data_IF_423188930025
#
_entry.id   IF_423188930025
#
_cell.length_a   1.000
_cell.length_b   1.000
_cell.length_c   1.000
_cell.angle_alpha   90.00
_cell.angle_beta   90.00
_cell.angle_gamma   90.00
#
_symmetry.space_group_name_H-M   'P 1'
#
loop_
_entity.id
_entity.type
_entity.pdbx_description
1 polymer ?
#
# COMPACT_ATOMS: atom_id res chain seq x y z
N UNK A 1 11.91 -10.04 -35.55
CA UNK A 1 12.38 -9.55 -33.79
C UNK A 1 10.78 -9.19 -33.39
N UNK A 2 10.22 -10.29 -32.74
CA UNK A 2 8.81 -9.90 -32.33
C UNK A 2 8.89 -8.95 -31.35
N UNK A 3 8.14 -8.25 -31.67
CA UNK A 3 7.33 -7.12 -30.46
C UNK A 3 7.16 -7.35 -29.11
N UNK A 4 7.22 -7.04 -28.15
CA UNK A 4 6.66 -7.03 -26.52
C UNK A 4 5.41 -6.75 -26.72
N UNK A 5 5.07 -8.41 -25.93
CA UNK A 5 3.20 -8.03 -26.09
C UNK A 5 2.96 -7.64 -24.71
N UNK A 6 1.91 -6.62 -24.42
CA UNK A 6 1.49 -6.45 -23.36
C UNK A 6 0.24 -7.04 -22.67
N UNK A 7 0.85 -8.59 -21.58
CA UNK A 7 -0.17 -9.36 -21.11
C UNK A 7 -1.41 -8.58 -20.59
N UNK A 8 -1.16 -7.55 -20.27
CA UNK A 8 -2.12 -6.28 -19.14
C UNK A 8 -1.55 -5.28 -18.14
N UNK A 9 -1.99 -4.39 -17.92
CA UNK A 9 -1.40 -3.65 -16.96
C UNK A 9 -2.72 -3.46 -15.74
N UNK A 10 -2.49 -3.36 -14.90
CA UNK A 10 -3.57 -3.12 -13.65
C UNK A 10 -2.90 -2.13 -12.65
N UNK A 11 -4.17 -1.38 -12.54
CA UNK A 11 -3.85 -0.76 -11.12
C UNK A 11 -4.49 -0.68 -10.51
N UNK A 12 -3.88 -0.61 -8.87
CA UNK A 12 -4.86 -1.23 -7.33
C UNK A 12 -4.16 0.04 -6.25
N UNK A 13 -5.04 0.13 -5.23
CA UNK A 13 -4.55 0.90 -4.29
C UNK A 13 -5.24 2.08 -3.22
N UNK A 14 -6.53 2.19 -4.35
CA UNK A 14 -7.72 2.71 -3.34
C UNK A 14 -8.77 2.23 -2.52
N UNK A 15 -9.56 2.83 -1.90
CA UNK A 15 -10.77 2.82 -1.57
C UNK A 15 -11.72 2.04 -2.45
N UNK A 16 -12.91 1.92 -2.17
CA UNK A 16 -13.91 1.11 -2.99
C UNK A 16 -14.09 2.03 -4.36
N UNK A 17 -13.70 1.68 -5.32
CA UNK A 17 -13.85 2.29 -6.74
C UNK A 17 -12.60 3.26 -7.17
N UNK A 18 -11.33 3.14 -6.45
CA UNK A 18 -10.68 4.25 -6.76
C UNK A 18 -9.25 3.53 -6.32
N UNK A 19 -7.92 4.07 -7.29
CA UNK A 19 -6.51 3.46 -7.34
C UNK A 19 -5.97 4.05 -6.59
N UNK A 20 -6.11 4.72 -5.73
CA UNK A 20 -5.72 5.62 -4.89
C UNK A 20 -5.41 5.35 -3.53
N UNK A 21 -4.84 5.10 -3.03
CA UNK A 21 -4.67 5.52 -0.97
C UNK A 21 -4.21 6.63 -0.86
N UNK A 22 -5.12 7.24 0.23
CA UNK A 22 -5.28 8.16 0.11
C UNK A 22 -5.24 8.34 1.93
N UNK A 23 -3.72 8.97 2.85
CA UNK A 23 -3.86 8.94 3.86
C UNK A 23 -4.52 10.29 4.44
N UNK A 24 -5.28 10.97 3.66
CA UNK A 24 -5.35 12.22 4.56
C UNK A 24 -4.59 13.41 4.74
N UNK A 25 -3.41 13.20 4.96
CA UNK A 25 -2.15 14.16 5.26
C UNK A 25 -1.14 13.20 4.84
N UNK A 26 0.51 14.00 4.98
CA UNK A 26 1.78 13.38 4.58
C UNK A 26 2.15 12.47 5.40
N UNK A 27 2.17 11.08 5.64
CA UNK A 27 2.80 10.16 6.53
C UNK A 27 4.14 9.70 5.62
N UNK A 28 4.71 9.35 6.45
CA UNK A 28 5.98 8.12 6.04
C UNK A 28 5.36 6.61 6.50
N UNK A 29 4.86 5.67 5.51
CA UNK A 29 4.77 4.62 5.84
C UNK A 29 5.93 3.45 5.35
N UNK A 30 5.99 2.33 6.16
CA UNK A 30 6.20 0.73 5.51
C UNK A 30 5.53 0.52 5.18
N UNK A 31 6.36 -0.02 3.60
CA UNK A 31 5.04 -0.20 2.77
C UNK A 31 6.12 -2.04 2.52
N UNK A 32 5.07 -3.21 2.55
CA UNK A 32 5.62 -4.36 2.00
C UNK A 32 5.07 -4.39 0.92
N UNK A 33 5.62 -5.19 0.19
CA UNK A 33 4.75 -6.29 -1.28
C UNK A 33 4.71 -7.49 -0.91
N UNK A 34 3.06 -7.75 -1.71
CA UNK A 34 2.75 -9.02 -1.85
C UNK A 34 2.93 -9.11 -3.03
N UNK A 35 3.79 -10.13 -3.82
CA UNK A 35 3.90 -10.09 -5.19
C UNK A 35 4.25 -11.56 -5.99
N UNK A 36 3.51 -12.16 -6.33
CA UNK A 36 4.06 -13.63 -6.25
C UNK A 36 3.34 -14.33 -7.58
N UNK A 37 4.07 -14.88 -8.64
CA UNK A 37 3.89 -14.72 -10.17
C UNK A 37 4.13 -15.90 -10.51
N UNK A 38 3.81 -16.65 -11.75
CA UNK A 38 4.03 -17.99 -11.96
C UNK A 38 4.39 -18.13 -13.57
N UNK A 39 5.23 -17.66 -14.37
CA UNK A 39 5.50 -18.11 -16.03
C UNK A 39 4.99 -19.25 -16.29
N UNK A 40 4.43 -19.38 -17.29
CA UNK A 40 4.12 -20.79 -18.06
C UNK A 40 3.06 -20.98 -19.30
N UNK A 41 3.69 -21.90 -20.34
CA UNK A 41 2.82 -22.28 -21.31
C UNK A 41 1.37 -22.31 -21.17
N UNK A 42 0.33 -21.74 -21.85
CA UNK A 42 -1.04 -22.38 -21.86
C UNK A 42 -1.16 -24.04 -22.61
N UNK A 43 -0.46 -24.19 -23.72
CA UNK A 43 -0.36 -25.08 -24.24
C UNK A 43 -0.09 -26.00 -23.42
N UNK A 44 0.98 -25.95 -22.04
CA UNK A 44 1.28 -27.13 -21.46
C UNK A 44 0.59 -27.39 -20.26
N UNK A 45 -0.20 -26.86 -20.22
CA UNK A 45 -1.58 -27.37 -19.00
C UNK A 45 -2.01 -28.33 -19.35
N UNK A 46 -2.42 -29.73 -18.07
CA UNK A 46 -2.92 -31.10 -18.22
C UNK A 46 -4.45 -30.73 -19.18
N UNK A 47 -5.30 -29.93 -18.61
CA UNK A 47 -6.62 -29.80 -18.94
C UNK A 47 -6.27 -29.33 -20.95
N UNK A 48 -5.22 -28.64 -21.64
CA UNK A 48 -4.74 -28.45 -22.82
C UNK A 48 -4.34 -29.85 -24.20
N UNK A 49 -4.35 -30.79 -22.81
CA UNK A 49 -3.50 -31.77 -23.57
C UNK A 49 -4.74 -33.07 -23.76
N UNK A 50 -5.64 -33.34 -24.39
CA UNK A 50 -6.73 -33.97 -24.86
C UNK A 50 -5.98 -35.65 -24.47
N UNK A 51 -5.13 -35.71 -25.11
CA UNK A 51 -4.50 -37.25 -24.59
C UNK A 51 -3.49 -37.07 -24.03
N UNK A 52 -2.98 -38.13 -22.70
CA UNK A 52 -2.39 -38.19 -21.97
C UNK A 52 -0.87 -39.13 -23.05
N UNK A 53 -0.95 -39.75 -23.37
CA UNK A 53 0.10 -40.29 -24.39
C UNK A 53 0.79 -38.77 -25.40
N UNK A 54 0.33 -38.03 -25.60
CA UNK A 54 0.48 -37.26 -26.43
C UNK A 54 1.39 -36.19 -26.08
N UNK A 55 1.78 -36.23 -24.59
CA UNK A 55 2.15 -35.58 -23.55
C UNK A 55 4.01 -35.96 -24.20
N UNK A 56 4.58 -34.95 -24.46
CA UNK A 56 6.13 -35.42 -24.69
C UNK A 56 7.25 -35.84 -23.03
N UNK A 57 6.24 -34.58 -22.00
CA UNK A 57 7.38 -34.35 -20.59
C UNK A 57 5.99 -34.38 -19.72
N UNK A 58 6.48 -34.88 -18.90
CA UNK A 58 5.54 -34.46 -17.41
C UNK A 58 6.20 -33.28 -16.49
N UNK A 59 6.96 -32.81 -16.95
CA UNK A 59 7.57 -31.39 -16.43
C UNK A 59 7.78 -30.30 -16.83
N UNK A 60 6.85 -30.50 -18.32
CA UNK A 60 6.15 -29.54 -18.55
C UNK A 60 7.00 -28.45 -19.40
N UNK A 61 6.97 -27.42 -20.07
CA UNK A 61 8.09 -26.11 -20.48
C UNK A 61 8.45 -24.79 -19.24
N UNK A 62 9.49 -24.68 -19.74
CA UNK A 62 10.01 -23.41 -18.98
C UNK A 62 9.92 -22.38 -19.85
N UNK A 63 9.09 -21.34 -18.84
CA UNK A 63 8.46 -20.45 -19.64
C UNK A 63 9.83 -19.63 -19.13
N UNK A 64 10.36 -18.75 -20.20
CA UNK A 64 11.56 -17.42 -19.46
C UNK A 64 11.54 -16.17 -20.62
N UNK A 65 10.33 -16.12 -21.45
CA UNK A 65 10.05 -14.43 -22.13
C UNK A 65 8.84 -13.44 -21.63
N UNK A 66 8.90 -13.83 -20.62
CA UNK A 66 7.51 -12.93 -19.56
C UNK A 66 8.60 -11.91 -18.34
N UNK A 67 7.99 -11.29 -17.97
CA UNK A 67 8.23 -10.03 -17.38
C UNK A 67 6.86 -9.78 -16.36
N UNK A 68 7.15 -9.69 -15.31
CA UNK A 68 5.78 -9.08 -14.26
C UNK A 68 6.84 -8.32 -13.24
N UNK A 69 6.17 -7.13 -13.62
CA UNK A 69 6.75 -5.81 -12.74
C UNK A 69 5.89 -5.20 -12.04
N UNK A 70 5.81 -4.64 -10.72
CA UNK A 70 4.88 -4.03 -9.61
C UNK A 70 5.51 -2.71 -9.54
N UNK A 71 4.59 -1.88 -9.55
CA UNK A 71 5.38 -0.51 -9.70
C UNK A 71 4.33 0.53 -8.55
N UNK A 72 5.55 1.10 -8.06
CA UNK A 72 4.89 2.67 -7.32
C UNK A 72 4.80 3.70 -7.60
N UNK A 73 3.68 4.97 -7.22
CA UNK A 73 4.14 6.37 -7.34
C UNK A 73 3.72 6.87 -6.19
N UNK A 74 3.88 8.23 -6.11
CA UNK A 74 3.70 8.53 -4.17
C UNK A 74 3.09 10.45 -4.80
N UNK A 75 2.10 10.96 -4.10
CA UNK A 75 1.95 12.42 -4.15
C UNK A 75 2.04 12.93 -2.87
N UNK A 76 2.26 13.74 -2.46
CA UNK A 76 2.44 15.01 -1.22
C UNK A 76 0.87 15.76 -1.43
N UNK A 77 0.38 15.77 -2.75
CA UNK A 77 -0.63 16.56 -2.80
C UNK A 77 -1.92 15.91 -2.51
N UNK A 78 -2.95 16.47 -2.24
CA UNK A 78 -4.26 15.53 -1.97
C UNK A 78 -4.73 15.04 -3.44
N UNK A 79 -4.40 13.28 -3.48
CA UNK A 79 -4.93 12.78 -4.47
C UNK A 79 -6.49 12.95 -4.62
N UNK A 80 -7.30 13.57 -4.50
CA UNK A 80 -8.71 13.60 -4.52
C UNK A 80 -8.76 15.50 -5.22
N UNK A 81 -7.82 15.68 -5.45
CA UNK A 81 -7.36 17.09 -5.56
C UNK A 81 -8.02 17.01 -7.21
N UNK A 82 -8.27 18.29 -7.86
CA UNK A 82 -8.26 18.32 -9.99
C UNK A 82 -7.13 17.76 -10.39
N UNK A 83 -5.65 18.12 -9.98
CA UNK A 83 -5.16 17.72 -10.35
C UNK A 83 -3.61 17.33 -9.81
N UNK A 84 -3.13 16.62 -8.85
CA UNK A 84 -2.59 16.22 -7.92
C UNK A 84 -0.85 15.40 -8.75
N UNK A 85 0.18 16.02 -8.32
CA UNK A 85 1.27 16.16 -8.56
C UNK A 85 1.66 14.60 -8.40
N UNK A 86 1.98 14.08 -8.95
CA UNK A 86 2.76 11.83 -8.75
C UNK A 86 4.37 12.61 -9.30
N UNK A 87 4.57 11.33 -8.12
CA UNK A 87 6.48 11.09 -8.85
C UNK A 87 6.08 10.39 -10.05
N UNK A 88 6.68 10.16 -10.80
CA UNK A 88 7.07 8.84 -11.89
C UNK A 88 6.88 7.46 -10.84
N UNK A 89 6.68 6.69 -12.16
CA UNK A 89 6.31 5.23 -11.66
C UNK A 89 7.84 4.68 -11.49
N UNK A 90 8.04 3.84 -10.36
CA UNK A 90 9.34 3.07 -9.47
C UNK A 90 8.92 1.70 -9.36
N UNK A 91 9.43 0.46 -9.60
CA UNK A 91 9.95 -0.57 -9.29
C UNK A 91 9.04 -0.51 -7.60
N UNK A 92 8.26 -1.13 -7.37
CA UNK A 92 8.09 -0.98 -6.11
C UNK A 92 8.79 -2.58 -4.81
N UNK A 93 9.79 -1.91 -4.47
CA UNK A 93 10.55 -2.82 -3.04
C UNK A 93 9.97 -2.17 -1.94
N UNK A 94 10.14 -3.55 -0.82
CA UNK A 94 9.64 -3.36 0.31
C UNK A 94 10.69 -2.19 0.81
N UNK A 95 10.01 -1.16 1.48
CA UNK A 95 10.98 0.31 2.01
C UNK A 95 9.82 1.40 2.86
N UNK A 96 10.60 2.28 3.49
CA UNK A 96 10.02 3.59 3.79
C UNK A 96 9.53 4.60 2.32
N UNK A 97 8.49 4.33 2.79
CA UNK A 97 7.52 5.88 1.55
C UNK A 97 7.45 6.79 1.93
N UNK A 98 7.62 7.97 1.71
CA UNK A 98 6.50 9.34 2.21
C UNK A 98 5.91 9.76 1.34
N UNK A 99 4.57 10.02 1.85
CA UNK A 99 3.56 10.93 1.27
C UNK A 99 2.35 10.55 1.75
N UNK A 100 1.35 11.21 0.76
CA UNK A 100 0.03 11.28 1.26
C UNK A 100 -0.87 10.58 0.33
N UNK A 101 -0.99 10.50 -1.23
CA UNK A 101 -1.39 9.38 -1.67
C UNK A 101 -0.32 8.38 -2.41
N UNK A 102 -0.51 7.16 -2.83
CA UNK A 102 -0.43 6.31 -3.41
C UNK A 102 -0.82 5.19 -4.32
N UNK A 103 -0.07 4.98 -5.62
CA UNK A 103 -0.65 4.51 -6.67
C UNK A 103 0.29 3.27 -6.98
N UNK A 104 -0.76 2.06 -7.00
CA UNK A 104 0.44 0.97 -7.10
C UNK A 104 -0.05 0.85 -8.98
N UNK A 105 0.81 -0.14 -9.51
CA UNK A 105 0.32 -0.70 -11.11
C UNK A 105 1.29 -2.31 -11.10
N UNK A 106 0.64 -2.84 -11.93
CA UNK A 106 1.69 -4.10 -12.35
C UNK A 106 1.43 -4.29 -13.90
N UNK A 107 2.68 -4.18 -14.22
CA UNK A 107 2.76 -4.57 -15.80
C UNK A 107 3.12 -6.29 -16.11
N UNK A 108 2.72 -6.46 -16.73
CA UNK A 108 2.70 -8.07 -17.36
C UNK A 108 3.03 -7.90 -18.79
N UNK A 109 3.94 -8.91 -19.06
CA UNK A 109 4.69 -8.55 -20.75
C UNK A 109 5.10 -9.60 -21.38
N UNK A 110 4.99 -10.63 -22.33
CA UNK A 110 5.87 -11.05 -22.91
C UNK A 110 6.78 -11.15 -23.82
N UNK A 111 7.51 -11.97 -24.37
CA UNK A 111 8.77 -11.76 -25.48
C UNK A 111 8.03 -12.45 -26.56
N UNK A 112 7.49 -14.02 -25.91
CA UNK A 112 6.72 -14.91 -26.76
C UNK A 112 5.61 -15.12 -26.40
N UNK A 113 4.64 -14.86 -27.76
CA UNK A 113 3.00 -14.93 -27.54
C UNK A 113 2.29 -16.49 -26.75
N UNK A 114 3.44 -17.81 -27.15
CA UNK A 114 3.27 -18.36 -26.58
C UNK A 114 3.14 -18.88 -25.14
N UNK A 115 3.41 -17.55 -24.49
CA UNK A 115 3.74 -17.33 -23.05
C UNK A 115 3.03 -17.01 -22.23
N UNK A 116 2.67 -17.11 -20.64
CA UNK A 116 1.30 -16.55 -20.49
C UNK A 116 2.35 -16.07 -18.85
N UNK A 117 1.51 -15.33 -17.86
CA UNK A 117 1.79 -15.27 -16.31
C UNK A 117 0.37 -15.11 -16.03
N UNK A 118 0.61 -16.18 -14.91
CA UNK A 118 -0.58 -16.35 -13.95
C UNK A 118 0.00 -15.29 -12.22
N UNK A 119 -0.69 -14.88 -12.28
CA UNK A 119 -1.08 -13.88 -10.54
C UNK A 119 -1.33 -14.51 -9.32
N UNK A 120 -0.55 -15.12 -8.38
CA UNK A 120 -1.29 -15.81 -7.63
C UNK A 120 -1.30 -15.03 -6.21
N UNK A 121 -0.83 -14.00 -6.21
CA UNK A 121 -0.48 -12.49 -5.07
C UNK A 121 -0.34 -11.43 -5.63
N UNK A 122 -1.32 -11.03 -5.11
CA UNK A 122 -1.32 -9.18 -5.76
C UNK A 122 -1.83 -8.29 -4.00
N UNK A 123 -1.11 -7.55 -3.65
CA UNK A 123 -0.92 -6.69 -2.51
C UNK A 123 -0.01 -5.95 -2.05
N UNK A 124 -0.59 -5.57 -1.19
CA UNK A 124 0.51 -4.70 -0.34
C UNK A 124 0.01 -4.78 1.48
N UNK A 125 1.07 -4.81 2.14
CA UNK A 125 1.17 -4.17 3.61
C UNK A 125 1.47 -3.08 4.03
N UNK A 126 0.71 -2.12 4.62
CA UNK A 126 1.20 -0.67 4.61
C UNK A 126 1.24 -0.29 6.23
N UNK A 127 2.31 -0.40 6.78
CA UNK A 127 2.35 0.18 8.64
C UNK A 127 2.75 1.93 8.88
N UNK A 128 2.27 1.92 9.71
CA UNK A 128 3.10 3.29 10.44
C UNK A 128 3.86 3.21 11.32
N UNK A 129 4.86 3.76 11.50
CA UNK A 129 6.27 3.75 12.87
C UNK A 129 5.03 5.11 13.66
N UNK A 130 5.44 4.22 15.12
CA UNK A 130 4.99 4.53 16.26
C UNK A 130 5.20 5.97 16.15
N UNK A 131 4.75 7.24 16.47
CA UNK A 131 4.92 8.81 16.39
C UNK A 131 4.70 8.78 18.13
N UNK A 132 5.86 9.76 19.01
CA UNK A 132 5.39 10.25 19.94
C UNK A 132 5.68 11.43 20.13
N UNK A 133 4.82 12.38 20.33
CA UNK A 133 5.20 14.14 20.22
C UNK A 133 4.92 14.44 22.02
N UNK A 134 6.04 15.14 22.31
CA UNK A 134 5.28 16.05 23.65
C UNK A 134 4.93 17.85 23.56
N UNK A 135 3.51 17.91 23.54
CA UNK A 135 3.60 19.43 24.33
C UNK A 135 4.84 20.07 25.14
N UNK A 136 4.76 21.62 24.33
CA UNK A 136 5.55 22.09 25.15
C UNK A 136 4.38 22.22 26.54
N UNK A 137 4.89 22.80 27.39
CA UNK A 137 4.69 23.39 29.05
C UNK A 137 3.07 24.41 28.81
N UNK A 138 1.73 23.65 29.18
CA UNK A 138 0.44 24.44 28.60
C UNK A 138 0.14 24.88 30.18
N UNK A 139 0.47 26.46 30.51
CA UNK A 139 -0.16 26.70 31.67
C UNK A 139 -1.95 26.90 31.55
N UNK A 140 -2.36 25.68 32.14
CA UNK A 140 -3.84 25.71 32.44
C UNK A 140 -4.44 27.25 33.57
N UNK A 141 -5.19 28.15 32.71
CA UNK A 141 -5.79 28.75 33.37
C UNK A 141 -7.15 28.79 33.51
N UNK A 142 -7.75 29.09 34.60
CA UNK A 142 -9.66 29.08 34.83
C UNK A 142 -10.17 27.42 34.63
N UNK A 143 -11.22 27.79 34.88
CA UNK A 143 -12.08 26.27 34.15
C UNK A 143 -12.29 26.61 32.33
N UNK A 144 -12.33 25.16 32.09
CA UNK A 144 -12.73 24.88 30.62
C UNK A 144 -11.79 24.36 30.09
N UNK A 145 -11.87 23.86 28.14
CA UNK A 145 -11.07 22.98 27.77
C UNK A 145 -10.55 23.68 27.29
N UNK A 146 -9.15 23.27 27.85
CA UNK A 146 -7.92 23.42 26.73
C UNK A 146 -7.40 23.13 25.10
N UNK A 147 -7.19 23.65 24.63
CA UNK A 147 -6.62 22.87 23.01
C UNK A 147 -5.04 22.81 22.67
N UNK A 148 -4.95 22.21 22.44
CA UNK A 148 -3.53 21.67 22.43
C UNK A 148 -3.31 21.16 21.24
N UNK A 149 -2.33 21.99 20.26
CA UNK A 149 -1.84 22.17 18.76
C UNK A 149 -0.17 21.57 18.59
N UNK A 150 -0.37 20.25 18.10
CA UNK A 150 0.49 19.52 17.44
C UNK A 150 1.42 20.12 16.26
N UNK A 151 2.46 20.12 16.10
CA UNK A 151 3.55 20.74 15.07
C UNK A 151 3.07 19.71 14.06
N UNK A 152 2.73 18.25 14.14
CA UNK A 152 2.05 17.81 13.35
C UNK A 152 0.87 16.64 13.37
N UNK A 153 -0.16 16.29 12.39
CA UNK A 153 -0.99 15.70 12.61
C UNK A 153 -0.91 14.53 13.34
N UNK A 154 -1.65 13.58 13.93
CA UNK A 154 -1.75 12.35 14.10
C UNK A 154 -2.21 11.56 12.67
N UNK A 155 -1.80 10.54 12.48
CA UNK A 155 -3.08 9.69 11.69
C UNK A 155 -4.22 9.41 12.47
N UNK A 156 -5.36 9.47 12.08
CA UNK A 156 -6.65 9.40 12.35
C UNK A 156 -7.70 8.69 11.19
N UNK A 157 -7.56 7.57 11.34
CA UNK A 157 -7.48 6.59 10.46
C UNK A 157 -8.29 5.24 10.70
N UNK A 158 -8.85 4.40 9.90
CA UNK A 158 -9.39 2.88 10.00
C UNK A 158 -8.62 2.04 9.65
N UNK A 159 -8.28 1.68 10.51
CA UNK A 159 -7.15 0.06 10.41
C UNK A 159 -8.51 -0.85 9.74
N UNK A 160 -8.21 -1.78 8.74
CA UNK A 160 -8.50 -2.93 8.47
C UNK A 160 -7.88 -4.22 9.39
N UNK A 161 -8.27 -4.58 10.43
CA UNK A 161 -7.81 -5.89 11.48
C UNK A 161 -8.78 -6.91 10.92
N UNK A 162 -8.36 -8.04 11.37
CA UNK A 162 -8.90 -9.64 10.98
C UNK A 162 -9.90 -9.64 11.52
N UNK A 163 -10.28 -8.36 12.21
CA UNK A 163 -11.71 -8.42 13.54
C UNK A 163 -12.55 -7.48 13.13
N UNK A 164 -12.42 -6.43 12.08
CA UNK A 164 -13.03 -5.48 11.29
C UNK A 164 -12.34 -4.33 11.20
N UNK A 165 -13.06 -3.19 10.69
CA UNK A 165 -12.50 -1.56 10.68
C UNK A 165 -12.54 -1.08 12.02
N UNK A 166 -11.38 -1.04 12.85
CA UNK A 166 -10.64 -0.26 14.31
C UNK A 166 -10.38 1.55 13.58
N UNK A 167 -11.41 2.43 14.49
CA UNK A 167 -10.54 3.69 14.19
C UNK A 167 -9.13 3.69 15.40
N UNK A 168 -8.55 4.22 14.15
CA UNK A 168 -6.98 4.48 15.02
C UNK A 168 -6.60 6.23 15.66
N UNK A 169 -6.75 6.18 17.02
CA UNK A 169 -6.56 7.17 17.68
C UNK A 169 -5.55 7.05 18.29
N UNK A 170 -5.00 8.57 18.69
CA UNK A 170 -3.37 8.56 19.80
C UNK A 170 -4.30 8.70 21.28
N UNK A 171 -3.05 7.54 21.61
CA UNK A 171 -2.89 7.56 22.73
C UNK A 171 -2.44 9.13 23.65
N UNK A 172 -3.08 9.57 24.66
CA UNK A 172 -2.77 10.80 25.14
C UNK A 172 -2.43 10.85 26.84
N UNK A 173 -1.12 11.40 27.21
CA UNK A 173 -0.71 10.81 28.40
C UNK A 173 -0.75 12.35 28.72
N UNK A 174 -1.16 12.72 30.14
CA UNK A 174 -1.31 14.42 30.60
C UNK A 174 -0.38 13.75 31.91
N UNK A 175 0.56 14.59 32.10
CA UNK A 175 1.22 14.91 33.51
C UNK A 175 1.35 16.51 33.91
N UNK A 176 0.59 16.30 34.80
CA UNK A 176 0.57 17.28 35.64
C UNK A 176 1.48 17.94 36.74
N UNK A 177 1.82 18.99 36.94
CA UNK A 177 3.18 20.02 38.05
C UNK A 177 2.45 20.80 38.79
N UNK A 178 2.67 20.76 40.07
CA UNK A 178 2.14 22.13 40.82
C UNK A 178 0.79 21.89 41.24
N UNK A 179 0.04 20.60 41.22
CA UNK A 179 -1.44 20.99 41.23
C UNK A 179 -1.35 21.42 42.77
N UNK A 180 -2.56 21.66 43.09
CA UNK A 180 -3.41 21.91 44.14
C UNK A 180 -4.67 21.44 44.77
N UNK A 181 -4.88 21.69 46.06
CA UNK A 181 -6.55 20.93 46.44
C UNK A 181 -7.26 21.74 45.90
N UNK A 182 -7.85 20.94 44.81
CA UNK A 182 -9.23 21.06 44.00
C UNK A 182 -9.04 21.18 42.23
N UNK A 183 -7.63 20.83 42.22
CA UNK A 183 -7.64 20.62 40.54
C UNK A 183 -7.93 19.32 40.11
N UNK A 184 -8.58 18.86 39.26
CA UNK A 184 -8.83 17.64 38.60
C UNK A 184 -8.84 17.73 37.30
N UNK A 185 -8.73 16.73 36.38
CA UNK A 185 -8.62 16.08 34.96
C UNK A 185 -9.90 15.62 34.71
N UNK A 186 -10.92 15.86 33.91
CA UNK A 186 -11.97 15.38 33.01
C UNK A 186 -11.82 14.94 31.63
#
# INVERSE_FOLDING_TARGET
MGGIASLGTYEFGGTAGGTTLDLGDVFSLDLKRHFLTEAFFPSDLFDSIPDLDARGDFEGLTATEVNAEMLVRVTQDNPNAGSPTYSSFQTFTNGTYKGRGFQFKVNLTSDDPAQDIRVFQLGYTASMQRRTEQSPSTTASGAGAKAITFAHPFFVGTANTEGGANSILPSIGITAQNMQSGDFFE
#
